data_IF_762135201655
#
_entry.id   IF_762135201655
#
_cell.length_a   1.000
_cell.length_b   1.000
_cell.length_c   1.000
_cell.angle_alpha   90.00
_cell.angle_beta   90.00
_cell.angle_gamma   90.00
#
_symmetry.space_group_name_H-M   'P 1'
#
loop_
_entity.id
_entity.type
_entity.pdbx_description
1 polymer ?
#
# COMPACT_ATOMS: atom_id res chain seq x y z
N UNK A 1 17.53 27.30 -9.64
CA UNK A 1 18.61 26.95 -9.26
C UNK A 1 18.85 25.86 -8.50
N UNK A 2 19.12 24.70 -8.64
CA UNK A 2 19.67 23.73 -8.00
C UNK A 2 20.86 24.02 -6.70
N UNK A 3 20.53 23.32 -5.41
CA UNK A 3 21.77 24.19 -4.64
C UNK A 3 22.37 22.74 -3.87
N UNK A 4 21.78 21.68 -4.24
CA UNK A 4 22.27 20.37 -3.48
C UNK A 4 22.97 19.33 -4.76
N UNK A 5 23.78 18.64 -4.00
CA UNK A 5 24.77 18.05 -4.72
C UNK A 5 24.61 16.43 -4.93
N UNK A 6 25.18 15.80 -6.05
CA UNK A 6 25.06 14.58 -6.56
C UNK A 6 23.69 14.66 -7.28
N UNK A 7 23.24 15.51 -8.25
CA UNK A 7 21.88 15.12 -9.00
C UNK A 7 22.54 15.00 -10.78
N UNK A 8 21.70 13.61 -10.59
CA UNK A 8 21.24 13.56 -12.27
C UNK A 8 19.94 13.48 -12.48
N UNK A 9 20.09 14.11 -14.07
CA UNK A 9 18.86 14.71 -14.52
C UNK A 9 18.76 14.33 -15.90
N UNK A 10 17.18 13.86 -16.52
CA UNK A 10 17.11 13.81 -18.06
C UNK A 10 15.90 14.22 -18.32
N UNK A 11 15.73 15.61 -18.94
CA UNK A 11 13.78 15.66 -19.51
C UNK A 11 13.77 17.49 -19.21
N UNK A 12 12.89 17.75 -19.74
CA UNK A 12 12.42 19.28 -19.49
C UNK A 12 12.08 19.51 -18.16
N UNK A 13 13.20 20.31 -17.50
CA UNK A 13 12.62 21.19 -16.21
C UNK A 13 13.14 19.67 -14.67
N UNK A 14 13.43 18.84 -15.51
CA UNK A 14 13.59 17.16 -14.23
C UNK A 14 14.58 17.91 -13.39
N UNK A 15 14.53 17.94 -12.32
CA UNK A 15 14.97 17.79 -11.25
C UNK A 15 15.06 19.85 -11.11
N UNK A 16 14.74 20.54 -11.33
CA UNK A 16 14.39 21.95 -11.63
C UNK A 16 13.94 22.75 -10.20
N UNK A 17 14.89 23.47 -9.98
CA UNK A 17 14.62 24.09 -8.56
C UNK A 17 14.76 23.44 -7.13
N UNK A 18 15.74 23.10 -6.80
CA UNK A 18 15.79 21.24 -6.33
C UNK A 18 16.83 22.11 -4.97
N UNK A 19 16.62 21.18 -3.75
CA UNK A 19 18.21 21.47 -2.85
C UNK A 19 18.27 20.25 -2.41
N UNK A 20 17.92 18.89 -3.11
CA UNK A 20 18.16 17.65 -2.14
C UNK A 20 19.58 17.23 -2.78
N UNK A 21 20.41 16.01 -1.81
CA UNK A 21 21.69 15.93 -2.00
C UNK A 21 20.84 14.29 -2.77
N UNK A 22 21.70 13.56 -3.60
CA UNK A 22 21.29 12.63 -4.25
C UNK A 22 20.06 12.22 -4.82
N UNK A 23 19.69 13.59 -6.07
CA UNK A 23 18.67 12.99 -6.67
C UNK A 23 18.83 12.25 -8.61
N UNK A 24 18.36 11.07 -8.59
CA UNK A 24 17.99 10.34 -9.83
C UNK A 24 16.60 11.30 -10.56
N UNK A 25 16.64 11.96 -11.28
CA UNK A 25 15.16 12.85 -11.80
C UNK A 25 15.11 12.22 -13.38
N UNK A 26 13.99 11.43 -14.25
CA UNK A 26 14.03 11.28 -15.40
C UNK A 26 12.47 11.33 -15.60
N UNK A 27 12.42 12.43 -16.80
CA UNK A 27 11.20 12.55 -17.36
C UNK A 27 10.65 14.17 -17.18
N UNK A 28 10.01 14.49 -17.84
CA UNK A 28 9.47 15.94 -17.73
C UNK A 28 8.75 16.39 -16.38
N UNK A 29 9.41 17.11 -15.87
CA UNK A 29 9.08 17.99 -14.50
C UNK A 29 8.78 16.71 -13.10
N UNK A 30 9.99 15.72 -14.15
CA UNK A 30 10.04 15.12 -12.46
C UNK A 30 11.31 15.73 -11.69
N UNK A 31 10.73 15.40 -10.63
CA UNK A 31 11.47 15.73 -9.33
C UNK A 31 11.57 17.32 -8.99
N UNK A 32 11.04 18.54 -9.87
CA UNK A 32 10.47 19.96 -9.50
C UNK A 32 10.46 20.39 -8.32
N UNK A 33 11.20 21.47 -7.41
CA UNK A 33 10.90 21.89 -6.73
C UNK A 33 10.75 21.17 -5.29
N UNK A 34 11.73 20.68 -5.37
CA UNK A 34 11.89 19.53 -4.28
C UNK A 34 13.17 20.04 -3.40
N UNK A 35 12.90 19.41 -2.12
CA UNK A 35 13.62 19.91 -0.69
C UNK A 35 14.78 18.43 -0.12
N UNK A 36 13.78 16.93 -0.51
CA UNK A 36 14.04 16.00 -0.05
C UNK A 36 14.90 15.14 -0.62
N UNK A 37 16.14 14.50 -0.03
CA UNK A 37 17.44 14.08 -0.07
C UNK A 37 17.19 12.30 -0.52
N UNK A 38 18.13 11.69 -1.58
CA UNK A 38 17.99 10.27 -1.41
C UNK A 38 16.90 9.92 -2.28
N UNK A 39 16.73 10.77 -3.43
CA UNK A 39 15.63 10.65 -4.16
C UNK A 39 15.78 9.76 -5.57
N UNK A 40 14.76 9.13 -6.08
CA UNK A 40 14.77 8.52 -7.26
C UNK A 40 13.60 8.75 -8.34
N UNK A 41 13.29 9.56 -8.79
CA UNK A 41 12.22 10.21 -9.65
C UNK A 41 12.17 9.49 -11.03
N UNK A 42 11.22 8.64 -11.74
CA UNK A 42 10.88 8.20 -13.50
C UNK A 42 9.67 8.28 -13.92
N UNK A 43 9.64 9.00 -14.92
CA UNK A 43 8.25 9.23 -14.97
C UNK A 43 8.21 10.75 -15.59
N UNK A 44 6.90 11.49 -15.65
CA UNK A 44 6.80 13.02 -16.20
C UNK A 44 6.16 12.90 -14.99
N UNK A 45 6.52 14.65 -14.14
CA UNK A 45 5.80 14.81 -12.83
C UNK A 45 6.20 14.22 -12.07
N UNK A 46 6.68 13.01 -11.96
CA UNK A 46 7.42 12.05 -11.21
C UNK A 46 8.33 12.86 -9.58
N UNK A 47 7.38 12.22 -8.34
CA UNK A 47 8.14 13.38 -6.99
C UNK A 47 8.12 14.86 -7.38
N UNK A 48 7.12 15.36 -7.94
CA UNK A 48 7.20 16.92 -8.54
C UNK A 48 6.51 17.02 -7.07
N UNK A 49 6.81 18.63 -6.42
CA UNK A 49 6.87 19.24 -5.13
C UNK A 49 7.51 18.21 -4.36
N UNK A 50 8.22 17.26 -4.09
CA UNK A 50 8.42 16.49 -2.88
C UNK A 50 9.21 17.26 -1.67
N UNK A 51 9.16 17.08 -0.65
CA UNK A 51 9.87 17.42 0.57
C UNK A 51 10.35 16.29 1.81
N UNK A 52 9.72 15.03 1.37
CA UNK A 52 10.43 13.75 1.88
C UNK A 52 11.73 13.36 1.78
N UNK A 53 12.69 12.58 2.45
CA UNK A 53 13.92 11.96 1.93
C UNK A 53 13.38 10.68 1.91
N UNK A 54 14.34 10.20 1.27
CA UNK A 54 14.71 8.54 0.67
C UNK A 54 13.29 7.94 0.30
N UNK A 55 12.81 8.68 -0.90
CA UNK A 55 11.56 8.85 -1.67
C UNK A 55 11.90 7.90 -3.51
N UNK A 56 11.47 6.70 -3.54
CA UNK A 56 11.22 6.21 -5.20
C UNK A 56 9.99 6.64 -5.63
N UNK A 57 10.02 6.81 -6.65
CA UNK A 57 8.74 7.85 -7.67
C UNK A 57 9.04 7.18 -8.83
N UNK A 58 8.17 6.24 -9.56
CA UNK A 58 8.51 5.33 -10.86
C UNK A 58 6.91 5.32 -11.26
N UNK A 59 6.58 6.47 -12.45
CA UNK A 59 5.42 6.57 -12.93
C UNK A 59 5.01 7.62 -13.25
N UNK A 60 4.32 8.06 -14.12
CA UNK A 60 3.41 9.47 -14.34
C UNK A 60 2.67 9.80 -12.91
N UNK A 61 3.18 11.32 -12.46
CA UNK A 61 2.87 11.62 -10.91
C UNK A 61 2.48 10.88 -10.10
N UNK A 62 3.70 9.80 -9.48
CA UNK A 62 3.73 8.99 -8.67
C UNK A 62 4.34 10.17 -7.42
N UNK A 63 4.10 9.75 -6.41
CA UNK A 63 4.57 10.45 -5.15
C UNK A 63 4.50 12.42 -5.65
N UNK A 64 3.42 12.45 -6.52
CA UNK A 64 3.39 14.36 -6.63
C UNK A 64 2.80 15.20 -5.73
N UNK A 65 3.70 16.01 -5.10
CA UNK A 65 3.29 16.44 -3.61
C UNK A 65 3.15 15.57 -2.39
N UNK A 66 4.07 15.07 -2.59
CA UNK A 66 4.60 13.77 -1.15
C UNK A 66 5.42 15.06 -0.26
N UNK A 67 5.18 14.68 1.07
CA UNK A 67 5.52 15.33 2.08
C UNK A 67 6.49 14.75 3.51
N UNK A 68 6.66 13.58 3.32
CA UNK A 68 7.40 12.77 3.64
C UNK A 68 7.95 11.71 3.35
N UNK A 69 9.56 11.09 4.66
CA UNK A 69 10.22 9.70 4.35
C UNK A 69 9.93 8.77 3.77
N UNK A 70 10.86 8.05 2.66
CA UNK A 70 10.66 6.19 3.34
C UNK A 70 9.32 6.14 2.43
N UNK A 71 9.10 6.42 0.93
CA UNK A 71 8.07 6.46 0.08
C UNK A 71 8.31 6.23 -0.99
N UNK A 72 8.33 4.54 -1.40
CA UNK A 72 8.06 3.92 -2.75
C UNK A 72 6.88 3.83 -2.94
N UNK A 73 7.16 4.70 -4.84
CA UNK A 73 5.92 5.23 -5.42
C UNK A 73 6.27 4.64 -6.63
N UNK A 74 5.62 3.31 -7.00
CA UNK A 74 5.30 2.65 -8.36
C UNK A 74 4.15 2.54 -9.42
N UNK A 75 4.21 3.16 -9.95
CA UNK A 75 3.00 3.48 -10.78
C UNK A 75 1.79 5.06 -11.04
N UNK A 76 1.15 4.69 -12.15
CA UNK A 76 0.25 6.27 -12.38
C UNK A 76 -0.07 6.62 -10.82
N UNK A 77 -0.01 7.58 -10.67
CA UNK A 77 -0.44 8.51 -9.40
C UNK A 77 -0.56 7.92 -7.81
N UNK A 78 0.77 6.53 -7.83
CA UNK A 78 0.73 5.53 -7.26
C UNK A 78 1.79 6.99 -5.40
N UNK A 79 0.62 6.64 -4.35
CA UNK A 79 0.82 7.63 -3.51
C UNK A 79 0.94 9.12 -3.53
N UNK A 80 0.11 9.91 -4.68
CA UNK A 80 0.28 10.98 -4.94
C UNK A 80 0.19 11.86 -4.04
N UNK A 81 -0.59 12.31 -3.16
CA UNK A 81 -0.54 13.16 -2.37
C UNK A 81 -0.41 12.38 -1.09
N UNK A 82 0.92 11.86 -0.45
CA UNK A 82 1.22 10.93 0.24
C UNK A 82 1.57 12.35 1.58
N UNK A 83 1.47 12.19 2.80
CA UNK A 83 1.74 12.99 3.91
C UNK A 83 1.92 12.19 5.06
N UNK A 84 2.70 10.94 5.22
CA UNK A 84 3.12 9.86 6.17
C UNK A 84 4.04 9.00 5.67
N UNK A 85 4.54 8.82 6.64
CA UNK A 85 5.60 8.22 6.40
C UNK A 85 5.61 6.22 6.60
N UNK A 86 6.46 5.97 5.64
CA UNK A 86 6.69 4.52 5.46
C UNK A 86 5.78 3.66 4.74
N UNK A 87 5.68 4.20 3.63
CA UNK A 87 4.45 3.78 2.62
C UNK A 87 5.06 3.45 1.37
N UNK A 88 4.36 2.07 0.93
CA UNK A 88 5.50 1.24 -0.06
C UNK A 88 3.57 1.33 -0.87
N UNK A 89 3.74 1.69 -2.07
CA UNK A 89 2.92 1.82 -3.22
C UNK A 89 2.61 1.59 -4.71
N UNK A 90 2.54 0.25 -5.10
CA UNK A 90 2.91 -0.44 -6.45
C UNK A 90 1.48 -0.70 -7.42
N UNK A 91 0.93 0.32 -7.79
CA UNK A 91 0.43 -0.34 -8.49
C UNK A 91 -0.74 1.15 -9.48
N UNK A 92 -1.44 1.19 -9.91
CA UNK A 92 -2.32 2.56 -10.31
C UNK A 92 -2.66 3.02 -9.23
N UNK A 93 -3.02 4.19 -8.76
CA UNK A 93 -3.63 5.10 -7.58
C UNK A 93 -3.53 4.37 -6.40
N UNK A 94 -2.07 3.67 -5.91
CA UNK A 94 -2.13 2.74 -5.18
C UNK A 94 -2.02 3.63 -3.56
N UNK A 95 -2.29 3.59 -2.63
CA UNK A 95 -2.72 4.64 -1.36
C UNK A 95 -2.23 6.22 -2.08
N UNK A 96 -2.83 6.74 -2.63
CA UNK A 96 -2.78 7.36 -3.53
C UNK A 96 -3.58 9.01 -2.56
N UNK A 97 -4.17 9.01 -1.68
CA UNK A 97 -4.39 10.11 -0.46
C UNK A 97 -4.37 9.15 0.89
N UNK A 98 -3.30 8.60 1.31
CA UNK A 98 -3.15 8.42 2.37
C UNK A 98 -2.90 9.61 3.63
N UNK A 99 -3.62 8.80 5.13
CA UNK A 99 -3.22 9.38 6.41
C UNK A 99 -2.66 8.85 7.19
N UNK A 100 -2.75 7.69 6.99
CA UNK A 100 -2.50 6.46 8.21
C UNK A 100 -0.43 6.32 7.41
N UNK A 101 0.70 6.40 9.06
CA UNK A 101 1.98 5.43 8.09
C UNK A 101 1.61 4.39 8.16
N UNK A 102 3.02 3.18 8.00
CA UNK A 102 3.46 2.25 7.63
C UNK A 102 2.26 1.06 6.51
N UNK A 103 2.60 1.97 5.73
CA UNK A 103 1.84 1.39 4.34
C UNK A 103 2.65 0.57 3.33
N UNK A 104 1.50 -0.44 3.06
CA UNK A 104 1.75 -1.40 2.28
C UNK A 104 0.94 -2.19 1.32
N UNK A 105 0.56 -0.76 0.32
CA UNK A 105 -0.38 -1.03 -0.97
C UNK A 105 0.12 -1.65 -2.41
N UNK A 106 -0.70 -2.90 -2.49
CA UNK A 106 0.34 -3.70 -4.08
C UNK A 106 -1.12 -3.91 -4.76
N UNK A 107 -0.91 -3.38 -5.31
CA UNK A 107 -2.87 -3.36 -6.64
C UNK A 107 -3.12 -2.13 -7.63
N UNK A 108 -3.86 -2.38 -8.18
CA UNK A 108 -4.43 -0.80 -8.62
C UNK A 108 -5.38 -0.64 -7.50
N UNK A 109 -5.78 0.44 -7.08
CA UNK A 109 -6.16 1.69 -5.84
C UNK A 109 -5.87 0.36 -4.57
N UNK A 110 -5.36 -0.47 -4.59
CA UNK A 110 -5.26 -0.82 -3.04
C UNK A 110 -4.61 0.34 -2.02
N UNK A 111 -5.39 0.12 -1.22
CA UNK A 111 -5.70 0.95 0.42
C UNK A 111 -5.69 2.75 -0.38
N UNK A 112 -6.29 3.11 -1.65
CA UNK A 112 -6.75 4.25 -1.37
C UNK A 112 -7.48 4.66 -0.73
N UNK A 113 -7.02 6.46 -0.25
CA UNK A 113 -8.10 7.21 0.83
C UNK A 113 -7.82 6.22 2.20
N UNK A 114 -6.91 5.46 2.38
CA UNK A 114 -6.97 4.73 3.88
C UNK A 114 -6.35 5.75 4.63
N UNK A 115 -7.04 5.79 5.83
CA UNK A 115 -6.40 6.54 7.33
C UNK A 115 -5.92 5.47 8.54
N UNK A 116 -6.01 4.39 8.32
CA UNK A 116 -5.83 3.79 9.19
C UNK A 116 -4.17 3.51 9.23
N UNK A 117 -3.20 3.17 10.17
CA UNK A 117 -1.80 2.76 10.65
C UNK A 117 -1.23 1.10 10.30
N UNK A 118 -0.28 1.14 9.98
CA UNK A 118 0.28 -0.53 9.66
C UNK A 118 -0.97 -1.08 8.93
N UNK A 119 -0.68 -0.78 7.47
CA UNK A 119 -1.99 -1.63 6.64
C UNK A 119 -1.13 -2.40 5.66
N UNK A 120 -1.52 -3.53 5.57
CA UNK A 120 -0.84 -4.12 4.22
C UNK A 120 -2.20 -4.75 3.57
N UNK A 121 -2.39 -4.22 2.20
CA UNK A 121 -3.09 -4.52 1.32
C UNK A 121 -3.07 -4.54 -0.14
N UNK A 122 -2.51 -5.87 -0.39
CA UNK A 122 -2.40 -6.65 -1.89
C UNK A 122 -3.83 -7.05 -2.38
N UNK A 123 -3.75 -6.60 -3.42
CA UNK A 123 -4.72 -7.00 -4.58
C UNK A 123 -5.51 -5.98 -5.08
N UNK A 124 -6.12 -6.17 -6.50
CA UNK A 124 -6.60 -4.72 -7.20
C UNK A 124 -8.23 -4.44 -5.84
N UNK A 125 -8.10 -3.31 -5.67
CA UNK A 125 -8.85 -2.41 -4.78
C UNK A 125 -9.20 -2.96 -3.40
N UNK A 126 -7.90 -3.85 -3.01
CA UNK A 126 -7.50 -4.27 -1.46
C UNK A 126 -7.47 -3.02 -0.42
N UNK A 127 -8.67 -2.75 0.40
CA UNK A 127 -8.00 -1.92 1.45
C UNK A 127 -8.81 -0.54 1.54
N UNK A 128 -9.69 -0.15 0.17
CA UNK A 128 -9.95 0.72 -0.31
C UNK A 128 -10.68 1.12 1.03
N UNK A 129 -10.39 2.98 0.83
CA UNK A 129 -11.16 3.85 2.11
C UNK A 129 -11.29 2.78 3.35
N UNK A 130 -9.74 2.36 4.07
CA UNK A 130 -9.90 1.70 4.96
C UNK A 130 -9.42 2.65 6.16
N UNK A 131 -10.11 2.67 7.07
CA UNK A 131 -9.61 3.54 8.43
C UNK A 131 -9.32 2.88 9.43
N UNK A 132 -9.33 1.42 9.50
CA UNK A 132 -8.74 0.55 10.79
C UNK A 132 -7.05 0.44 10.99
N UNK A 133 -6.35 0.43 11.70
CA UNK A 133 -5.21 -0.08 12.04
C UNK A 133 -4.47 -1.33 11.81
N UNK A 134 -3.53 -1.87 12.03
CA UNK A 134 -3.20 -2.77 11.93
C UNK A 134 -3.79 -3.67 11.31
N UNK A 135 -3.87 -3.67 10.29
CA UNK A 135 -4.66 -4.61 9.31
C UNK A 135 -3.94 -4.95 8.03
N UNK A 136 -4.18 -6.48 7.88
CA UNK A 136 -3.63 -7.47 6.74
C UNK A 136 -4.83 -7.64 5.69
N UNK A 137 -4.97 -6.70 4.58
CA UNK A 137 -6.03 -6.83 3.43
C UNK A 137 -5.60 -7.76 2.49
N UNK A 138 -6.21 -8.91 2.30
CA UNK A 138 -5.80 -9.35 0.31
C UNK A 138 -6.17 -10.01 -0.53
N UNK A 139 -6.59 -9.83 -1.29
CA UNK A 139 -7.33 -10.08 -2.71
C UNK A 139 -8.12 -9.00 -3.27
N UNK A 140 -8.68 -9.14 -4.61
CA UNK A 140 -9.72 -8.31 -5.33
C UNK A 140 -10.68 -7.41 -4.15
N UNK A 141 -10.67 -6.63 -4.32
CA UNK A 141 -11.76 -5.58 -3.15
C UNK A 141 -11.60 -6.27 -1.86
N UNK A 142 -10.68 -7.06 -1.21
CA UNK A 142 -10.40 -6.91 0.03
C UNK A 142 -11.11 -6.11 1.24
N UNK A 143 -11.66 -6.02 2.31
CA UNK A 143 -11.41 -5.24 3.30
C UNK A 143 -12.14 -3.36 2.56
N UNK A 144 -12.44 -3.59 1.68
CA UNK A 144 -13.26 -2.04 1.43
C UNK A 144 -13.83 -1.54 2.12
N UNK A 145 -13.68 -0.43 2.64
CA UNK A 145 -14.54 0.07 4.13
C UNK A 145 -13.65 -0.25 5.27
N UNK A 146 -13.26 -1.19 5.51
CA UNK A 146 -12.84 -1.66 6.61
C UNK A 146 -12.39 -0.35 7.64
N UNK A 147 -13.18 -0.73 8.92
CA UNK A 147 -13.00 0.40 9.89
C UNK A 147 -12.53 -0.31 11.27
N UNK A 148 -12.09 -1.82 10.92
CA UNK A 148 -12.08 -2.42 12.29
C UNK A 148 -10.21 -2.81 11.93
N UNK A 149 -9.38 -2.15 13.27
CA UNK A 149 -8.24 -2.56 13.73
C UNK A 149 -8.06 -3.67 14.29
N UNK A 150 -6.31 -4.42 13.86
CA UNK A 150 -6.28 -5.64 14.47
C UNK A 150 -6.86 -7.10 13.38
N UNK A 151 -7.08 -6.48 12.72
CA UNK A 151 -7.68 -7.58 11.43
C UNK A 151 -6.81 -8.13 10.48
N UNK A 152 -7.36 -9.36 9.85
CA UNK A 152 -6.70 -10.26 8.76
C UNK A 152 -7.91 -10.33 7.71
N UNK A 153 -7.75 -9.84 6.27
CA UNK A 153 -9.19 -9.81 5.36
C UNK A 153 -8.39 -10.43 4.44
N UNK A 154 -8.75 -11.70 3.76
CA UNK A 154 -8.56 -12.48 2.85
C UNK A 154 -9.58 -12.95 1.94
N UNK A 155 -9.95 -12.52 1.17
CA UNK A 155 -11.16 -12.54 0.13
C UNK A 155 -11.10 -13.91 -0.40
N UNK A 156 -12.50 -14.37 0.58
CA UNK A 156 -13.23 -15.60 -0.04
C UNK A 156 -14.46 -14.80 0.44
N UNK A 157 -15.57 -15.52 -0.45
CA UNK A 157 -17.22 -14.74 -0.57
C UNK A 157 -17.51 -15.09 1.05
N UNK A 158 -17.21 -15.90 1.57
CA UNK A 158 -17.41 -16.14 3.03
C UNK A 158 -16.20 -16.93 3.10
N UNK A 159 -15.64 -16.73 4.69
CA UNK A 159 -15.35 -17.61 5.70
C UNK A 159 -16.46 -18.37 6.24
N UNK A 160 -16.17 -19.76 6.41
CA UNK A 160 -17.36 -20.41 7.04
C UNK A 160 -17.29 -20.30 8.53
N UNK A 161 -18.70 -19.83 9.26
CA UNK A 161 -18.96 -19.35 10.46
C UNK A 161 -18.90 -21.09 11.66
N UNK A 162 -18.17 -21.19 12.46
CA UNK A 162 -18.75 -22.42 13.27
C UNK A 162 -18.68 -21.93 14.93
N UNK A 163 -19.60 -22.11 15.35
CA UNK A 163 -19.80 -22.33 16.99
C UNK A 163 -18.85 -22.23 17.70
N UNK A 164 -17.65 -23.40 17.78
CA UNK A 164 -16.17 -23.04 17.78
C UNK A 164 -15.39 -24.40 17.54
N UNK A 165 -14.36 -24.25 17.24
CA UNK A 165 -13.21 -25.42 16.92
C UNK A 165 -13.33 -26.35 16.79
N UNK A 166 -13.85 -26.74 17.89
CA UNK A 166 -14.14 -28.62 17.59
C UNK A 166 -15.72 -28.56 16.67
N UNK A 167 -16.61 -27.79 16.13
CA UNK A 167 -17.74 -27.83 15.29
C UNK A 167 -16.97 -27.13 13.89
N UNK A 168 -16.26 -26.72 13.68
CA UNK A 168 -14.99 -26.01 12.53
C UNK A 168 -14.44 -27.61 12.09
N UNK A 169 -13.77 -28.11 12.84
CA UNK A 169 -12.81 -29.45 12.96
C UNK A 169 -13.78 -30.65 12.42
N UNK A 170 -14.99 -30.25 12.96
CA UNK A 170 -15.85 -31.46 12.69
C UNK A 170 -16.72 -31.42 11.23
N UNK A 171 -16.93 -30.08 11.07
CA UNK A 171 -16.99 -29.42 9.67
C UNK A 171 -16.34 -29.85 8.27
N UNK A 172 -15.06 -28.86 8.68
CA UNK A 172 -14.67 -29.26 7.55
C UNK A 172 -13.41 -30.09 7.57
N UNK A 173 -13.90 -31.15 6.98
CA UNK A 173 -13.19 -32.62 6.87
C UNK A 173 -13.50 -32.99 5.41
N UNK A 174 -12.26 -33.97 5.10
CA UNK A 174 -12.08 -34.24 3.87
C UNK A 174 -13.90 -35.16 2.82
N UNK A 175 -14.08 -36.03 4.23
CA UNK A 175 -15.45 -36.76 3.74
C UNK A 175 -16.82 -35.24 3.20
N UNK A 176 -16.26 -33.82 3.66
CA UNK A 176 -17.50 -32.95 3.66
C UNK A 176 -16.63 -32.08 2.52
N UNK A 177 -15.84 -32.78 1.45
CA UNK A 177 -15.19 -31.83 0.37
C UNK A 177 -14.17 -31.66 0.86
N UNK A 178 -13.65 -31.29 1.60
CA UNK A 178 -12.24 -30.89 1.72
C UNK A 178 -11.47 -31.55 1.22
N UNK A 179 -9.71 -31.04 1.12
CA UNK A 179 -8.84 -31.88 0.27
C UNK A 179 -7.58 -31.81 1.76
N UNK A 180 -7.34 -33.35 1.61
CA UNK A 180 -6.03 -33.55 2.94
C UNK A 180 -4.83 -32.58 2.46
N UNK A 181 -4.22 -31.97 3.14
CA UNK A 181 -2.80 -31.85 3.40
C UNK A 181 -3.14 -30.10 3.44
N UNK A 182 -4.35 -29.52 3.39
CA UNK A 182 -4.69 -27.95 2.90
C UNK A 182 -5.40 -27.82 4.69
N UNK A 183 -5.41 -26.23 4.36
CA UNK A 183 -5.83 -25.54 5.57
C UNK A 183 -6.40 -24.42 5.52
N UNK A 184 -7.88 -24.56 5.91
CA UNK A 184 -8.86 -23.86 5.94
C UNK A 184 -9.02 -22.70 6.70
N UNK A 185 -9.30 -21.47 6.78
CA UNK A 185 -10.12 -20.03 7.80
C UNK A 185 -11.20 -20.54 7.50
N UNK A 186 -11.86 -19.92 8.95
CA UNK A 186 -13.19 -19.87 9.36
C UNK A 186 -13.17 -19.08 11.12
N UNK A 187 -14.56 -18.57 10.42
CA UNK A 187 -14.74 -17.32 12.30
C UNK A 187 -15.51 -18.55 13.15
N UNK A 188 -14.73 -18.40 14.13
CA UNK A 188 -15.22 -18.96 15.85
C UNK A 188 -16.38 -17.83 16.22
N UNK A 189 -17.10 -18.35 16.59
CA UNK A 189 -18.75 -17.62 17.62
C UNK A 189 -18.12 -17.69 18.88
N UNK A 190 -17.16 -18.38 19.49
CA UNK A 190 -17.19 -18.47 21.08
C UNK A 190 -16.19 -17.78 21.09
N UNK A 191 -14.57 -17.17 20.24
CA UNK A 191 -13.93 -16.59 20.39
C UNK A 191 -14.04 -15.52 19.77
N UNK A 192 -14.51 -15.21 19.05
CA UNK A 192 -14.76 -13.97 18.22
C UNK A 192 -13.47 -13.55 17.45
N UNK A 193 -13.11 -15.03 16.72
CA UNK A 193 -11.54 -14.98 15.83
C UNK A 193 -11.74 -15.34 14.45
N UNK A 194 -10.84 -15.23 13.89
CA UNK A 194 -10.52 -15.84 12.51
C UNK A 194 -9.38 -17.23 12.99
N UNK A 195 -10.18 -18.78 12.40
CA UNK A 195 -9.22 -19.81 13.67
C UNK A 195 -8.77 -20.36 11.64
N UNK A 196 -7.83 -21.75 12.30
CA UNK A 196 -7.53 -22.39 11.13
C UNK A 196 -8.02 -24.13 11.00
N UNK A 197 -8.69 -24.88 10.36
CA UNK A 197 -8.22 -26.31 10.24
C UNK A 197 -7.07 -26.49 9.54
N UNK A 198 -6.53 -27.57 9.60
CA UNK A 198 -5.77 -28.26 8.80
C UNK A 198 -6.20 -30.19 8.66
N UNK A 199 -5.89 -30.52 7.59
CA UNK A 199 -6.35 -31.40 6.90
C UNK A 199 -5.20 -32.26 6.92
#
# INVERSE_FOLDING_TARGET
>A
QNTGNDITVNGVNAGYNNSANNLSAFGINSSESNSGKDLTAMGAYSAYQNTGDSVTAVGFESAYSNTKSNVTAIGYQAAKSNTQENVVAVGIIAAQSNTGRYITAIGNAAASNNSGTNVIALGTGAGINNTGSNVIVMGLGAGIGNTYSNATIISNSSLPSFVNRAAAVSAITVSNGAAAGNTYLYYNQTTNTIEAVRL
#
